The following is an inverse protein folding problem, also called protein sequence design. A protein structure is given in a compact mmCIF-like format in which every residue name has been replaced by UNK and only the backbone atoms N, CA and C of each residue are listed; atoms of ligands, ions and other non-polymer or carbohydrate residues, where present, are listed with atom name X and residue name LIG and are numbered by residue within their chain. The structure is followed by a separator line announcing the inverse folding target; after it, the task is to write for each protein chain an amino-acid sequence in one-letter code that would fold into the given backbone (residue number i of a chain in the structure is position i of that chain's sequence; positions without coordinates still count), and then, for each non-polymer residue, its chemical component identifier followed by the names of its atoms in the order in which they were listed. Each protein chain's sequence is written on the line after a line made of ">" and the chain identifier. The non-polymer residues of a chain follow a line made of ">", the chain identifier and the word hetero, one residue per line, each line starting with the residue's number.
data_IF_409223507709
#
_entry.id   IF_409223507709
#
_cell.length_a   1.000
_cell.length_b   1.000
_cell.length_c   1.000
_cell.angle_alpha   90.00
_cell.angle_beta   90.00
_cell.angle_gamma   90.00
#
_symmetry.space_group_name_H-M   'P 1'
#
loop_
_entity.id
_entity.type
_entity.pdbx_description
1 polymer ?
#
# COMPACT_ATOMS: atom_id res chain seq x y z
N UNK A 1 37.36 5.45 2.13
CA UNK A 1 36.81 4.87 3.41
C UNK A 1 35.81 5.45 3.63
N UNK A 2 34.65 4.98 3.61
CA UNK A 2 33.14 5.35 4.12
C UNK A 2 32.64 5.08 5.37
N UNK A 3 33.16 3.68 5.71
CA UNK A 3 32.19 2.80 6.98
C UNK A 3 33.82 1.93 7.45
N UNK A 4 33.36 2.01 8.78
CA UNK A 4 34.81 1.36 9.54
C UNK A 4 33.98 0.36 10.22
N UNK A 5 33.89 -0.91 10.06
CA UNK A 5 33.44 -2.19 10.77
C UNK A 5 34.87 -2.90 11.88
N UNK A 6 34.43 -2.80 13.10
CA UNK A 6 34.91 -3.18 13.85
C UNK A 6 34.17 -4.56 14.87
N UNK A 7 34.91 -5.20 15.29
CA UNK A 7 34.10 -6.99 15.94
C UNK A 7 35.04 -6.61 17.18
N UNK A 8 33.57 -7.03 17.69
CA UNK A 8 33.09 -6.78 19.61
C UNK A 8 33.04 -7.77 20.13
N UNK A 9 33.98 -8.50 20.71
CA UNK A 9 33.68 -9.74 21.66
C UNK A 9 33.03 -8.99 23.16
N UNK A 10 31.90 -9.28 23.22
CA UNK A 10 31.27 -8.20 24.40
C UNK A 10 31.38 -9.05 25.75
N UNK A 11 31.90 -10.57 25.65
CA UNK A 11 32.60 -11.15 26.84
C UNK A 11 33.71 -10.46 27.67
N UNK A 12 34.71 -10.44 26.77
CA UNK A 12 35.79 -9.47 26.89
C UNK A 12 36.15 -8.37 26.86
N UNK A 13 34.61 -7.34 26.60
CA UNK A 13 35.07 -5.68 25.95
C UNK A 13 33.42 -5.35 26.75
N UNK A 14 32.95 -5.52 28.31
CA UNK A 14 31.33 -5.73 28.51
C UNK A 14 31.24 -4.39 28.39
N UNK A 15 32.31 -3.19 29.05
CA UNK A 15 32.03 -1.62 28.92
C UNK A 15 31.19 -1.35 27.47
N UNK A 16 31.96 -1.60 26.55
CA UNK A 16 31.60 -1.04 25.17
C UNK A 16 29.91 -1.91 24.95
N UNK A 17 29.78 -2.91 25.63
CA UNK A 17 28.01 -3.42 25.24
C UNK A 17 27.29 -2.28 26.05
N UNK A 18 27.30 -2.36 27.35
CA UNK A 18 26.78 -0.98 28.25
C UNK A 18 26.86 0.40 27.70
N UNK A 19 27.76 0.86 27.31
CA UNK A 19 28.14 1.85 26.70
C UNK A 19 27.45 1.92 25.03
N UNK A 20 27.07 0.91 24.17
CA UNK A 20 26.16 0.84 23.17
C UNK A 20 24.79 0.17 23.90
N UNK A 21 24.67 0.03 24.79
CA UNK A 21 23.06 -0.49 25.54
C UNK A 21 22.84 -1.68 24.73
N UNK A 22 23.69 -2.62 24.09
CA UNK A 22 23.72 -4.19 23.64
C UNK A 22 23.32 -4.78 24.82
N UNK A 23 21.78 -5.50 24.42
CA UNK A 23 21.34 -6.15 25.37
C UNK A 23 21.13 -7.67 24.86
N UNK A 24 21.47 -7.78 23.46
CA UNK A 24 21.39 -9.39 22.93
C UNK A 24 22.82 -9.65 22.52
N UNK A 25 23.11 -10.86 22.33
CA UNK A 25 24.41 -11.24 21.39
C UNK A 25 24.27 -11.03 19.66
N UNK A 26 24.66 -10.87 18.89
CA UNK A 26 24.49 -10.38 17.37
C UNK A 26 23.35 -9.44 17.04
N UNK A 27 23.87 -8.41 18.11
CA UNK A 27 23.75 -7.13 17.44
C UNK A 27 24.88 -6.63 16.88
N UNK A 28 24.14 -5.76 15.77
CA UNK A 28 24.77 -4.79 14.72
C UNK A 28 25.01 -3.52 15.73
N UNK A 29 25.70 -2.84 16.22
CA UNK A 29 25.52 -1.40 16.70
C UNK A 29 26.30 -0.08 15.34
N UNK A 30 25.32 0.44 14.52
CA UNK A 30 26.06 1.17 14.09
C UNK A 30 25.51 3.01 14.31
N UNK A 31 27.16 3.35 14.20
CA UNK A 31 27.47 4.54 15.09
C UNK A 31 27.43 5.85 14.27
N UNK A 32 27.10 6.86 13.62
CA UNK A 32 26.97 8.03 13.19
C UNK A 32 27.11 9.46 14.10
N UNK A 33 27.87 10.56 14.26
CA UNK A 33 27.65 11.68 14.97
C UNK A 33 27.51 11.47 16.42
N UNK A 34 27.44 10.15 16.91
CA UNK A 34 27.55 10.02 18.17
C UNK A 34 25.95 9.55 18.42
N UNK A 35 25.06 9.28 17.67
CA UNK A 35 23.75 8.18 17.39
C UNK A 35 24.57 7.22 17.21
N UNK A 36 23.59 6.34 18.07
CA UNK A 36 24.25 4.64 17.91
C UNK A 36 22.12 3.82 17.95
N UNK A 37 22.46 3.34 16.55
CA UNK A 37 21.02 2.54 16.62
C UNK A 37 21.70 1.10 16.42
N UNK A 38 20.69 0.42 16.65
CA UNK A 38 20.79 -1.24 16.83
C UNK A 38 20.22 -1.98 16.02
N UNK A 39 20.82 -3.13 15.09
CA UNK A 39 19.95 -4.07 14.89
C UNK A 39 20.23 -5.64 15.11
N UNK A 40 19.25 -6.79 15.23
CA UNK A 40 19.89 -7.60 15.56
C UNK A 40 19.86 -8.88 14.78
N UNK A 41 19.39 -8.52 13.35
CA UNK A 41 19.79 -9.31 12.17
C UNK A 41 20.56 -8.59 11.33
N UNK A 42 21.24 -9.85 10.55
CA UNK A 42 22.54 -9.16 9.47
C UNK A 42 21.71 -9.30 8.83
N UNK A 43 20.25 -9.17 7.91
CA UNK A 43 20.30 -9.23 6.87
C UNK A 43 20.33 -7.67 6.13
N UNK A 44 20.69 -7.60 4.92
CA UNK A 44 21.00 -6.76 4.13
C UNK A 44 20.13 -5.46 4.83
N UNK A 45 18.75 -5.79 4.70
CA UNK A 45 17.47 -4.74 4.52
C UNK A 45 17.48 -3.89 6.43
N UNK A 46 18.46 -4.41 7.62
CA UNK A 46 17.68 -4.32 8.60
C UNK A 46 18.97 -3.66 9.02
N UNK A 47 20.04 -3.90 8.44
CA UNK A 47 21.94 -3.08 8.12
C UNK A 47 21.79 -1.96 7.31
N UNK A 48 21.12 -1.63 6.38
CA UNK A 48 20.81 -0.19 5.44
C UNK A 48 19.69 0.52 6.30
N UNK A 49 18.83 0.03 6.72
CA UNK A 49 17.65 1.50 7.67
C UNK A 49 18.45 1.46 8.83
N UNK A 50 19.02 0.67 9.85
CA UNK A 50 20.07 1.06 11.07
C UNK A 50 20.94 2.13 10.60
N UNK A 51 21.56 2.12 9.06
CA UNK A 51 22.40 3.39 8.74
C UNK A 51 21.48 4.51 8.55
N UNK A 52 20.82 4.49 7.83
CA UNK A 52 19.80 5.92 7.67
C UNK A 52 18.93 6.09 8.48
N UNK A 53 18.83 5.24 9.57
CA UNK A 53 18.43 5.64 11.28
C UNK A 53 19.20 6.57 11.72
N UNK A 54 20.66 6.14 11.59
CA UNK A 54 21.97 6.37 12.30
C UNK A 54 22.08 7.90 11.97
N UNK A 55 22.55 8.41 10.54
CA UNK A 55 22.41 9.16 9.41
C UNK A 55 21.30 10.10 9.61
N UNK A 56 20.44 9.92 9.20
CA UNK A 56 19.04 11.08 9.33
C UNK A 56 18.86 11.78 10.75
N UNK A 57 18.87 10.63 11.98
CA UNK A 57 18.24 10.78 13.32
C UNK A 57 16.68 10.88 13.30
N UNK A 58 16.30 11.16 11.99
CA UNK A 58 14.89 10.77 12.66
C UNK A 58 14.06 9.78 11.85
N UNK A 59 12.87 9.85 12.68
CA UNK A 59 11.92 8.39 12.86
C UNK A 59 10.74 9.14 12.30
N UNK A 60 10.38 8.76 10.81
CA UNK A 60 9.56 9.67 9.96
C UNK A 60 8.06 9.21 10.67
N UNK A 61 7.03 9.94 10.78
CA UNK A 61 5.77 9.76 11.17
C UNK A 61 4.76 9.44 10.42
N UNK A 62 3.99 8.09 10.39
CA UNK A 62 2.98 8.47 9.33
C UNK A 62 1.90 8.28 10.51
N UNK A 63 0.54 9.31 10.26
CA UNK A 63 -0.73 9.20 11.14
C UNK A 63 -1.70 8.63 10.07
N UNK A 64 -2.09 7.80 10.64
CA UNK A 64 -3.72 7.05 10.32
C UNK A 64 -4.31 7.47 10.98
N UNK A 65 -5.38 8.23 10.26
CA UNK A 65 -6.70 8.91 10.42
C UNK A 65 -7.61 7.63 11.47
N UNK A 66 -8.31 8.13 12.33
CA UNK A 66 -9.27 7.43 13.24
C UNK A 66 -10.60 7.99 13.54
N UNK A 67 -11.61 7.51 13.52
CA UNK A 67 -13.16 8.22 13.87
C UNK A 67 -14.32 7.91 13.14
N UNK A 68 -13.90 7.78 11.68
CA UNK A 68 -15.13 7.06 10.67
C UNK A 68 -14.80 5.94 10.55
N UNK A 69 -14.58 4.87 10.61
CA UNK A 69 -14.35 3.37 10.89
C UNK A 69 -13.20 3.23 9.81
N UNK A 70 -12.26 3.62 9.69
CA UNK A 70 -11.17 3.37 8.89
C UNK A 70 -10.37 2.17 9.14
N UNK A 71 -9.59 1.55 8.62
CA UNK A 71 -8.45 0.33 9.13
C UNK A 71 -8.03 0.98 10.43
N UNK A 72 -7.64 -0.24 10.80
CA UNK A 72 -6.63 0.46 12.21
C UNK A 72 -5.52 -0.89 12.04
N UNK A 73 -4.27 0.13 12.49
CA UNK A 73 -3.27 -0.17 12.50
C UNK A 73 -2.92 -1.31 13.62
N UNK A 74 -3.49 -1.24 14.62
CA UNK A 74 -3.43 -1.98 16.05
C UNK A 74 -4.07 -3.30 15.86
N UNK A 75 -5.52 -3.38 14.80
CA UNK A 75 -6.12 -4.43 14.76
C UNK A 75 -5.68 -5.76 13.68
N UNK A 76 -5.63 -7.07 14.05
CA UNK A 76 -5.29 -7.93 13.39
C UNK A 76 -6.51 -8.43 12.87
N UNK A 77 -7.28 -8.01 12.45
CA UNK A 77 -8.70 -8.40 12.16
C UNK A 77 -8.33 -8.43 10.31
N UNK A 78 -8.56 -9.38 9.54
CA UNK A 78 -8.63 -9.60 8.57
C UNK A 78 -8.79 -8.49 7.12
N UNK A 79 -9.88 -8.60 8.16
CA UNK A 79 -10.49 -7.03 6.70
C UNK A 79 -10.34 -5.74 6.84
N UNK A 80 -10.16 -5.31 8.41
CA UNK A 80 -10.25 -4.50 8.66
C UNK A 80 -8.67 -3.75 9.48
N UNK A 81 -7.87 -4.77 9.45
CA UNK A 81 -6.62 -4.47 10.46
C UNK A 81 -5.68 -4.45 9.38
N UNK A 82 -4.73 -3.40 9.97
CA UNK A 82 -3.50 -2.82 9.41
C UNK A 82 -2.29 -3.63 9.85
N UNK A 83 -2.36 -4.37 10.69
CA UNK A 83 -0.84 -4.79 12.11
C UNK A 83 -0.09 -5.12 10.95
N UNK A 84 -0.80 -5.68 9.92
CA UNK A 84 1.05 -6.33 8.76
C UNK A 84 1.57 -5.23 8.02
N UNK A 85 0.31 -4.45 7.84
CA UNK A 85 1.67 -2.33 7.22
C UNK A 85 2.01 -2.00 8.40
N UNK A 86 1.58 -2.26 9.80
CA UNK A 86 2.86 -1.77 10.75
C UNK A 86 3.63 -2.35 11.36
N UNK A 87 3.83 -3.55 10.78
CA UNK A 87 5.08 -4.20 11.23
C UNK A 87 5.70 -3.75 10.00
N UNK A 88 5.16 -3.46 8.78
CA UNK A 88 5.95 -3.17 7.42
C UNK A 88 6.97 -1.43 7.37
N UNK A 89 5.52 -0.67 7.98
CA UNK A 89 6.40 0.14 8.19
C UNK A 89 7.48 0.53 9.21
N UNK A 90 7.07 -0.30 10.31
CA UNK A 90 8.89 -0.55 11.22
C UNK A 90 9.57 -0.61 10.86
N UNK A 91 9.60 -1.56 9.76
CA UNK A 91 11.13 -2.26 9.35
C UNK A 91 11.65 -1.24 8.35
N UNK A 92 10.45 -0.23 8.20
CA UNK A 92 11.15 0.68 6.89
C UNK A 92 11.65 1.95 7.48
N UNK A 93 11.40 2.38 9.14
CA UNK A 93 11.54 3.16 9.70
C UNK A 93 10.71 4.33 9.40
N UNK A 94 9.67 4.03 9.76
CA UNK A 94 8.45 4.45 10.01
C UNK A 94 7.70 4.32 10.95
N UNK A 95 7.24 5.34 12.07
CA UNK A 95 6.19 5.05 12.86
C UNK A 95 5.33 5.58 13.10
N UNK A 96 4.02 4.20 12.96
CA UNK A 96 2.51 5.20 12.64
C UNK A 96 2.32 4.98 14.39
N UNK A 97 1.10 6.21 13.85
CA UNK A 97 0.50 6.89 15.13
C UNK A 97 -0.83 7.19 14.51
N UNK A 98 -1.95 6.93 15.85
CA UNK A 98 -3.56 7.65 14.79
C UNK A 98 -3.81 8.88 15.26
N UNK A 99 -4.21 9.56 14.14
CA UNK A 99 -4.79 10.93 14.47
C UNK A 99 -6.29 10.71 14.47
N UNK A 100 -7.01 11.24 15.58
CA UNK A 100 -8.54 11.51 15.41
C UNK A 100 -8.84 13.27 15.19
N UNK A 101 -9.27 13.59 14.10
CA UNK A 101 -8.95 15.44 13.93
C UNK A 101 -10.11 15.40 14.29
N UNK A 102 -11.21 15.03 15.06
CA UNK A 102 -12.26 15.66 16.01
C UNK A 102 -11.68 16.18 17.44
N UNK A 103 -10.53 15.44 17.93
CA UNK A 103 -10.47 15.61 18.75
C UNK A 103 -8.75 16.16 18.86
N UNK A 104 -7.71 16.27 17.89
CA UNK A 104 -7.04 16.96 17.69
C UNK A 104 -7.07 18.30 17.19
N UNK A 105 -8.06 18.68 16.59
CA UNK A 105 -8.37 19.88 15.59
C UNK A 105 -7.54 20.11 14.41
N UNK A 106 -6.08 19.70 14.38
CA UNK A 106 -5.58 19.61 13.61
C UNK A 106 -4.24 18.74 13.01
N UNK A 107 -3.58 17.92 11.83
CA UNK A 107 -2.75 17.41 11.87
C UNK A 107 -1.48 17.80 12.45
N UNK A 108 -0.98 17.25 12.95
CA UNK A 108 0.44 17.27 14.20
C UNK A 108 1.56 17.77 13.23
N UNK A 109 2.09 18.58 13.58
CA UNK A 109 3.48 19.45 12.95
C UNK A 109 4.42 18.30 12.57
N UNK A 110 4.55 17.38 13.41
CA UNK A 110 5.80 16.43 13.01
C UNK A 110 5.36 15.09 11.89
N UNK A 111 3.84 15.30 11.67
CA UNK A 111 3.65 14.19 10.53
C UNK A 111 4.13 14.25 9.31
N UNK A 112 4.97 13.43 8.88
CA UNK A 112 5.47 13.33 7.88
C UNK A 112 4.80 12.87 5.97
N UNK A 113 3.39 11.57 7.05
CA UNK A 113 2.37 11.14 6.07
C UNK A 113 1.30 11.51 6.78
N UNK A 114 -0.10 11.19 6.02
CA UNK A 114 -1.43 11.43 6.36
C UNK A 114 -1.69 10.14 5.88
N UNK A 115 -2.62 9.23 6.30
CA UNK A 115 -3.22 8.34 5.42
C UNK A 115 -4.36 8.52 6.39
N UNK A 116 -5.72 8.49 5.04
CA UNK A 116 -6.78 8.42 5.15
C UNK A 116 -7.20 6.93 4.76
N UNK A 117 -7.36 6.00 5.21
CA UNK A 117 -7.53 4.32 4.96
C UNK A 117 -8.91 4.11 5.05
N UNK A 118 -9.96 4.51 3.62
CA UNK A 118 -11.51 3.11 3.91
C UNK A 118 -12.67 4.26 4.84
N UNK A 119 -12.70 5.42 4.79
CA UNK A 119 -13.46 6.09 6.08
C UNK A 119 -15.08 4.86 5.62
N UNK A 120 -15.90 5.06 6.39
CA UNK A 120 -17.23 4.39 6.71
C UNK A 120 -18.40 5.40 6.57
N UNK A 121 -17.56 6.66 6.65
CA UNK A 121 -18.66 7.72 6.79
C UNK A 121 -17.78 9.15 6.68
N UNK A 122 -17.99 10.10 5.98
CA UNK A 122 -17.41 11.28 5.54
C UNK A 122 -17.08 12.13 6.17
N UNK A 123 -16.12 12.82 6.52
CA UNK A 123 -15.35 13.65 7.30
C UNK A 123 -16.30 14.53 7.78
N UNK A 124 -15.81 15.31 8.42
CA UNK A 124 -16.56 16.72 8.94
C UNK A 124 -15.65 18.36 7.97
N UNK A 125 -16.56 19.22 7.82
CA UNK A 125 -15.57 20.24 7.21
C UNK A 125 -14.67 20.25 7.93
N UNK A 126 -14.54 21.26 9.60
CA UNK A 126 -14.00 21.46 10.19
C UNK A 126 -11.99 20.36 9.96
N UNK A 127 -12.77 19.03 9.66
CA UNK A 127 -11.45 17.83 9.90
C UNK A 127 -11.03 17.88 8.43
N UNK A 128 -11.63 18.02 7.15
CA UNK A 128 -11.25 18.02 5.99
C UNK A 128 -10.61 19.68 5.75
N UNK A 129 -10.85 20.70 6.51
CA UNK A 129 -9.91 22.13 6.47
C UNK A 129 -8.60 21.65 7.31
N UNK A 130 -8.72 20.98 8.40
CA UNK A 130 -7.16 20.32 8.83
C UNK A 130 -6.36 19.67 7.56
N UNK A 131 -7.16 18.79 7.28
CA UNK A 131 -6.04 18.35 5.68
C UNK A 131 -5.85 19.05 4.85
N UNK A 132 -6.41 19.81 4.24
CA UNK A 132 -6.57 21.35 3.57
C UNK A 132 -5.08 22.29 4.22
N UNK A 133 -4.83 22.27 5.34
CA UNK A 133 -3.93 23.21 6.28
C UNK A 133 -2.83 22.58 5.67
N UNK A 134 -3.16 21.17 6.12
CA UNK A 134 -1.80 20.32 6.21
C UNK A 134 -0.94 19.69 4.73
N UNK A 135 -2.10 19.94 3.88
CA UNK A 135 -1.26 20.06 2.90
C UNK A 135 -0.75 21.13 2.24
N UNK A 136 -1.42 22.39 2.51
CA UNK A 136 -0.70 23.75 1.93
C UNK A 136 0.56 24.18 2.60
N UNK A 137 1.03 23.37 3.28
CA UNK A 137 1.96 23.68 4.63
C UNK A 137 3.12 22.30 4.03
N UNK A 138 3.07 21.92 3.05
CA UNK A 138 3.59 20.54 2.37
C UNK A 138 3.59 19.42 2.41
N UNK A 139 2.57 19.34 3.13
CA UNK A 139 1.88 17.76 3.61
C UNK A 139 1.88 16.81 2.87
N UNK A 140 1.77 15.66 3.06
CA UNK A 140 1.54 14.37 2.15
C UNK A 140 0.93 13.56 2.76
N UNK A 141 -0.48 13.60 1.51
CA UNK A 141 -1.63 12.56 1.57
C UNK A 141 -1.72 11.60 0.80
N UNK A 142 -2.18 10.31 1.66
CA UNK A 142 -2.52 8.92 0.92
C UNK A 142 -4.16 9.07 1.29
N UNK A 143 -5.31 9.21 0.40
CA UNK A 143 -6.34 9.15 0.67
C UNK A 143 -6.69 7.74 0.05
N UNK A 144 -7.25 6.63 0.65
CA UNK A 144 -7.87 5.77 0.22
C UNK A 144 -9.56 5.49 0.38
N UNK A 145 -10.28 5.54 -0.37
CA UNK A 145 -11.83 5.62 -0.83
C UNK A 145 -12.03 4.48 -1.45
N UNK A 146 -13.30 3.79 -0.27
CA UNK A 146 -13.88 2.91 -0.73
C UNK A 146 -15.32 2.87 -1.48
N UNK A 147 -15.28 2.19 -2.37
CA UNK A 147 -17.15 2.15 -2.61
C UNK A 147 -17.78 2.01 -1.21
N UNK A 148 -18.88 2.50 -1.55
CA UNK A 148 -19.85 2.53 -0.34
C UNK A 148 -20.05 0.58 -0.25
N UNK A 149 -20.39 0.73 1.11
CA UNK A 149 -20.80 -1.14 1.81
C UNK A 149 -22.04 -1.25 1.65
N UNK A 150 -23.34 -0.22 1.76
CA UNK A 150 -24.19 -0.38 1.26
C UNK A 150 -25.07 0.11 0.44
N UNK A 151 -26.07 0.17 -0.41
CA UNK A 151 -26.74 1.03 -1.42
C UNK A 151 -27.02 2.66 -0.65
N UNK A 152 -27.11 2.58 0.39
CA UNK A 152 -27.79 3.67 0.58
C UNK A 152 -26.77 4.98 1.68
N UNK A 153 -25.68 4.18 1.66
CA UNK A 153 -24.66 4.78 2.17
C UNK A 153 -23.72 5.76 1.84
N UNK A 154 -24.35 6.64 2.96
CA UNK A 154 -23.65 8.13 2.98
C UNK A 154 -22.09 7.90 1.94
N UNK A 155 -22.12 8.77 0.86
CA UNK A 155 -20.91 9.03 0.30
C UNK A 155 -19.74 9.70 0.90
N UNK A 156 -18.18 10.01 0.88
CA UNK A 156 -17.73 10.36 1.50
C UNK A 156 -17.26 12.17 0.56
N UNK A 157 -17.86 12.43 0.67
CA UNK A 157 -18.44 13.28 -0.47
C UNK A 157 -17.36 15.05 -0.35
N UNK A 158 -17.02 15.20 1.35
CA UNK A 158 -16.08 16.25 1.77
C UNK A 158 -14.78 15.73 0.89
N UNK A 159 -14.10 14.34 1.64
CA UNK A 159 -12.71 13.87 1.09
C UNK A 159 -12.98 13.80 -0.59
N UNK A 160 -14.01 13.23 -1.30
CA UNK A 160 -14.08 13.42 -2.71
C UNK A 160 -13.67 15.04 -3.52
N UNK A 161 -14.22 15.92 -2.85
CA UNK A 161 -14.13 17.07 -3.27
C UNK A 161 -13.08 17.67 -2.86
N UNK A 162 -12.17 16.96 -1.76
CA UNK A 162 -10.49 17.39 -1.64
C UNK A 162 -9.71 16.58 -2.66
N UNK A 163 -10.13 15.57 -2.86
CA UNK A 163 -9.30 14.72 -4.30
C UNK A 163 -9.21 15.50 -5.03
N UNK A 164 -10.47 15.73 -5.80
CA UNK A 164 -10.90 17.03 -6.79
C UNK A 164 -10.35 17.94 -6.70
N UNK A 165 -9.85 18.54 -5.40
CA UNK A 165 -9.46 19.81 -5.69
C UNK A 165 -7.67 19.83 -6.07
N UNK A 166 -7.46 18.15 -5.77
CA UNK A 166 -5.91 18.12 -6.28
C UNK A 166 -5.83 17.12 -7.05
N UNK A 167 -6.70 17.88 -8.28
CA UNK A 167 -7.32 17.04 -9.86
C UNK A 167 -7.54 15.49 -10.10
N UNK A 168 -7.87 15.27 -9.09
CA UNK A 168 -8.45 13.29 -9.43
C UNK A 168 -9.74 13.70 -8.53
N UNK A 169 -10.51 12.86 -9.92
CA UNK A 169 -11.47 12.55 -9.63
C UNK A 169 -12.17 10.94 -9.33
N UNK A 170 -13.00 11.22 -7.92
CA UNK A 170 -13.27 9.86 -7.46
C UNK A 170 -14.71 9.48 -7.62
N UNK A 171 -14.91 8.25 -8.85
CA UNK A 171 -16.50 7.79 -9.62
C UNK A 171 -16.74 7.09 -8.60
N UNK A 172 -18.07 7.61 -8.30
CA UNK A 172 -19.58 6.44 -7.78
C UNK A 172 -19.33 5.03 -8.07
N UNK A 173 -18.77 4.55 -9.19
CA UNK A 173 -18.74 3.07 -9.81
C UNK A 173 -18.57 2.02 -8.68
N UNK A 174 -18.20 0.61 -8.80
CA UNK A 174 -17.63 -0.57 -8.24
C UNK A 174 -16.67 -0.99 -9.83
N UNK A 175 -15.34 -0.82 -9.60
CA UNK A 175 -14.56 -1.78 -10.62
C UNK A 175 -14.87 -3.39 -10.67
N UNK A 176 -15.05 -3.60 -11.76
CA UNK A 176 -15.82 -5.42 -12.33
C UNK A 176 -14.61 -5.91 -13.18
N UNK A 177 -13.72 -7.04 -12.58
CA UNK A 177 -12.88 -7.54 -13.75
C UNK A 177 -13.10 -9.05 -13.56
N UNK A 178 -13.83 -9.61 -15.19
CA UNK A 178 -13.85 -10.70 -15.90
C UNK A 178 -13.17 -11.50 -16.58
N UNK A 179 -12.06 -10.99 -16.78
CA UNK A 179 -10.36 -11.27 -17.13
C UNK A 179 -10.23 -12.47 -16.26
N UNK A 180 -10.64 -12.95 -15.52
CA UNK A 180 -10.52 -14.43 -14.58
C UNK A 180 -9.16 -14.79 -13.90
N UNK A 181 -8.53 -13.71 -14.05
CA UNK A 181 -7.41 -13.59 -13.04
C UNK A 181 -7.50 -13.43 -11.82
N UNK A 182 -8.32 -12.49 -11.01
CA UNK A 182 -8.95 -12.95 -9.78
C UNK A 182 -9.02 -14.28 -9.36
N UNK A 183 -10.13 -15.46 -10.44
CA UNK A 183 -10.44 -16.53 -10.19
C UNK A 183 -9.11 -17.81 -9.79
N UNK A 184 -7.98 -16.91 -10.25
CA UNK A 184 -6.74 -17.69 -10.17
C UNK A 184 -6.04 -17.72 -9.23
N UNK A 185 -6.08 -16.32 -8.84
CA UNK A 185 -5.91 -15.78 -6.88
C UNK A 185 -6.21 -16.44 -6.20
N UNK A 186 -7.85 -17.56 -6.36
CA UNK A 186 -8.72 -17.59 -5.35
C UNK A 186 -9.61 -16.38 -4.85
N UNK A 187 -9.83 -15.62 -5.87
CA UNK A 187 -10.52 -14.84 -5.37
C UNK A 187 -12.12 -14.46 -6.41
N UNK A 188 -13.02 -13.58 -6.25
CA UNK A 188 -14.09 -13.84 -7.03
C UNK A 188 -13.95 -12.87 -8.03
N UNK A 189 -15.02 -12.12 -8.81
CA UNK A 189 -14.77 -11.08 -9.90
C UNK A 189 -15.19 -9.64 -9.73
N UNK A 190 -15.07 -9.77 -8.09
CA UNK A 190 -15.19 -8.23 -7.79
C UNK A 190 -14.03 -7.88 -6.68
N UNK A 191 -12.92 -8.41 -6.84
CA UNK A 191 -11.30 -8.38 -6.85
C UNK A 191 -10.70 -8.15 -8.02
N UNK A 192 -11.19 -6.90 -8.33
CA UNK A 192 -10.47 -6.40 -9.67
C UNK A 192 -8.39 -6.49 -9.44
N UNK A 193 -7.87 -7.02 -10.41
CA UNK A 193 -6.55 -7.69 -10.60
C UNK A 193 -5.79 -6.05 -11.67
N UNK A 194 -5.20 -5.73 -10.94
CA UNK A 194 -4.43 -4.79 -11.86
C UNK A 194 -3.04 -5.55 -12.37
N UNK A 195 -2.63 -5.33 -13.35
CA UNK A 195 -1.61 -5.53 -14.52
C UNK A 195 -1.08 -4.76 -14.90
N UNK A 196 -1.50 -3.19 -15.50
CA UNK A 196 -1.12 -2.58 -15.62
C UNK A 196 -0.31 -1.55 -14.74
N UNK A 197 0.31 -1.20 -15.15
CA UNK A 197 0.92 0.49 -14.37
C UNK A 197 1.78 1.27 -15.46
N UNK A 198 1.09 2.12 -15.43
CA UNK A 198 1.47 3.62 -16.16
C UNK A 198 2.69 3.97 -15.74
N UNK A 199 3.40 4.55 -16.25
CA UNK A 199 4.88 5.32 -16.52
C UNK A 199 4.32 6.14 -14.88
N UNK A 200 5.25 5.64 -13.81
CA UNK A 200 5.17 6.83 -12.61
C UNK A 200 6.09 6.44 -11.62
N UNK A 201 6.72 6.80 -10.97
CA UNK A 201 7.85 7.27 -10.06
C UNK A 201 7.64 5.73 -8.68
N UNK A 202 6.46 5.46 -8.90
CA UNK A 202 5.72 4.93 -7.06
C UNK A 202 5.63 3.21 -8.20
N UNK A 203 5.49 3.18 -9.49
CA UNK A 203 6.09 1.55 -10.11
C UNK A 203 6.68 1.94 -11.33
N UNK A 204 8.00 2.54 -10.85
CA UNK A 204 9.02 2.17 -11.90
C UNK A 204 9.23 1.12 -11.40
N UNK A 205 9.82 -0.11 -12.37
CA UNK A 205 10.39 -1.34 -12.44
C UNK A 205 9.42 -2.47 -11.85
N UNK A 206 8.36 -1.54 -11.41
CA UNK A 206 6.67 -2.62 -10.54
C UNK A 206 6.69 -3.79 -11.44
N UNK A 207 6.84 -5.03 -11.15
CA UNK A 207 6.53 -6.47 -12.07
C UNK A 207 5.54 -7.25 -11.45
N UNK A 208 5.02 -6.74 -10.39
CA UNK A 208 3.82 -8.04 -9.57
C UNK A 208 2.47 -7.16 -9.82
N UNK A 209 1.86 -8.57 -9.38
CA UNK A 209 0.34 -8.24 -9.87
C UNK A 209 -0.13 -7.54 -8.29
N UNK A 210 -1.57 -6.89 -8.30
CA UNK A 210 -1.63 -6.00 -6.82
C UNK A 210 -3.60 -6.74 -7.44
N UNK A 211 -4.27 -6.72 -6.31
CA UNK A 211 -5.51 -7.28 -6.35
C UNK A 211 -6.10 -6.56 -5.58
N UNK A 212 -6.89 -5.85 -5.37
CA UNK A 212 -7.97 -4.67 -5.00
C UNK A 212 -9.62 -5.52 -4.87
N UNK A 213 -9.83 -5.64 -3.39
CA UNK A 213 -11.11 -6.01 -3.03
C UNK A 213 -12.01 -5.16 -3.39
N UNK A 214 -13.01 -4.96 -4.35
CA UNK A 214 -14.08 -3.81 -4.44
C UNK A 214 -13.48 -2.41 -4.50
N UNK A 215 -12.76 -2.33 -5.99
CA UNK A 215 -12.02 -0.77 -6.30
C UNK A 215 -12.84 0.18 -7.05
N UNK A 216 -13.14 1.24 -6.54
CA UNK A 216 -13.90 2.44 -7.10
C UNK A 216 -12.89 3.06 -8.27
N UNK A 217 -13.25 3.64 -9.07
CA UNK A 217 -12.56 4.24 -10.83
C UNK A 217 -12.09 5.49 -9.94
N UNK A 218 -11.13 5.70 -10.05
CA UNK A 218 -10.25 7.07 -10.04
C UNK A 218 -9.77 7.54 -11.98
N UNK A 219 -10.32 9.43 -11.82
CA UNK A 219 -9.44 9.44 -12.91
C UNK A 219 -9.19 10.96 -12.89
N UNK A 220 -7.81 11.16 -13.82
CA UNK A 220 -7.12 11.98 -13.66
C UNK A 220 -8.11 13.22 -13.98
N UNK A 221 -8.45 14.66 -13.82
CA UNK A 221 -9.17 16.02 -14.27
C UNK A 221 -8.22 16.42 -15.64
N UNK A 222 -8.78 16.17 -16.66
CA UNK A 222 -8.62 16.23 -18.02
C UNK A 222 -7.84 17.87 -17.76
N UNK A 223 -7.05 18.47 -18.05
CA UNK A 223 -6.53 20.03 -18.19
C UNK A 223 -5.85 20.45 -16.90
N UNK A 224 -6.01 19.63 -15.29
CA UNK A 224 -5.95 19.74 -14.47
C UNK A 224 -6.33 20.80 -13.29
N UNK A 225 -6.09 20.98 -12.23
CA UNK A 225 -7.07 21.67 -11.60
C UNK A 225 -6.49 22.25 -10.59
N UNK A 226 -6.49 24.09 -10.81
CA UNK A 226 -4.95 25.04 -10.05
C UNK A 226 -3.35 24.62 -10.15
N UNK A 227 -3.39 24.22 -11.46
CA UNK A 227 -1.94 24.11 -12.04
C UNK A 227 -1.43 22.41 -11.44
N UNK A 228 -2.48 21.86 -10.96
CA UNK A 228 -2.34 20.63 -10.62
C UNK A 228 -2.92 19.42 -11.51
N UNK A 229 -1.66 18.75 -12.00
CA UNK A 229 -1.50 17.42 -12.82
C UNK A 229 -1.68 16.17 -12.09
N UNK A 230 -3.04 15.45 -12.12
CA UNK A 230 -2.88 13.97 -11.76
C UNK A 230 -2.23 12.95 -12.27
N UNK A 231 -1.23 12.34 -12.36
CA UNK A 231 -0.86 10.83 -13.13
C UNK A 231 -2.00 9.87 -12.51
N UNK A 232 -1.94 9.15 -13.12
CA UNK A 232 -2.56 7.07 -13.41
C UNK A 232 -1.04 6.63 -12.72
N UNK A 233 -1.61 5.85 -12.01
CA UNK A 233 -0.49 4.63 -11.89
C UNK A 233 -0.76 3.32 -11.26
N UNK A 234 -1.89 2.71 -11.72
CA UNK A 234 -2.87 1.93 -11.62
C UNK A 234 -3.97 1.57 -12.53
N UNK A 235 -4.10 0.75 -13.16
CA UNK A 235 -4.61 0.36 -14.38
C UNK A 235 -5.27 -0.89 -14.11
N UNK A 236 -6.68 -1.15 -14.02
CA UNK A 236 -7.04 -2.76 -14.43
C UNK A 236 -6.74 -3.19 -15.65
N UNK A 237 -7.15 -4.60 -16.04
CA UNK A 237 -7.25 -4.91 -17.06
C UNK A 237 -7.75 -4.27 -18.31
N UNK A 238 -8.03 -4.51 -19.54
CA UNK A 238 -8.45 -4.17 -20.48
C UNK A 238 -10.46 -4.94 -20.79
N UNK A 239 -10.60 -5.58 -20.02
CA UNK A 239 -11.35 -6.45 -19.67
C UNK A 239 -12.67 -6.57 -18.30
N UNK A 240 -11.99 -5.50 -17.60
CA UNK A 240 -13.17 -4.71 -16.33
C UNK A 240 -13.62 -3.86 -17.05
N UNK A 241 -14.59 -3.21 -16.18
CA UNK A 241 -15.87 -2.13 -16.39
C UNK A 241 -16.04 -1.54 -15.12
N UNK A 242 -16.40 -0.21 -15.02
CA UNK A 242 -16.81 0.48 -13.81
C UNK A 242 -18.38 0.36 -13.86
N UNK A 243 -18.79 -0.34 -13.33
CA UNK A 243 -20.17 -0.82 -12.59
C UNK A 243 -21.17 0.50 -11.99
N UNK A 244 -21.95 1.08 -13.04
CA UNK A 244 -22.54 2.09 -12.44
C UNK A 244 -23.88 1.67 -11.54
N UNK A 245 -24.35 0.24 -11.35
CA UNK A 245 -25.55 -0.11 -11.06
C UNK A 245 -24.97 -0.97 -9.41
N UNK A 246 -24.91 0.32 -8.68
CA UNK A 246 -23.66 -0.38 -7.13
C UNK A 246 -24.66 -1.19 -6.82
N UNK A 247 -26.36 -0.64 -6.29
CA UNK A 247 -27.50 -0.93 -5.85
C UNK A 247 -27.48 -2.13 -6.07
N UNK A 248 -27.71 -2.86 -7.28
CA UNK A 248 -28.16 -3.97 -7.94
C UNK A 248 -26.89 -4.82 -7.64
N UNK A 249 -25.42 -4.91 -7.47
CA UNK A 249 -24.51 -5.31 -7.28
C UNK A 249 -24.09 -6.08 -6.19
N UNK A 250 -24.39 -4.92 -5.29
CA UNK A 250 -24.47 -5.07 -3.39
C UNK A 250 -25.50 -5.86 -3.02
N UNK A 251 -26.48 -6.11 -4.44
CA UNK A 251 -27.99 -7.01 -3.24
C UNK A 251 -27.77 -8.17 -3.86
N UNK A 252 -26.79 -8.44 -4.90
CA UNK A 252 -26.48 -9.71 -5.51
C UNK A 252 -27.57 -10.01 -6.79
N UNK A 253 -27.84 -8.99 -7.37
CA UNK A 253 -27.66 -9.03 -8.68
C UNK A 253 -27.17 -9.65 -9.89
N UNK A 254 -27.28 -10.04 -10.55
CA UNK A 254 -26.60 -10.33 -11.98
C UNK A 254 -26.30 -8.93 -12.35
N UNK A 255 -25.26 -8.51 -12.42
CA UNK A 255 -24.54 -7.13 -13.29
C UNK A 255 -23.82 -7.61 -14.81
N UNK A 256 -24.29 -6.78 -15.67
CA UNK A 256 -23.55 -7.30 -17.26
C UNK A 256 -23.29 -5.85 -17.66
N UNK A 257 -22.35 -5.58 -18.35
CA UNK A 257 -21.81 -4.07 -19.13
C UNK A 257 -22.73 -3.93 -19.90
N UNK A 258 -23.10 -2.41 -19.24
CA UNK A 258 -24.22 -1.62 -20.08
C UNK A 258 -23.96 0.03 -20.01
N UNK A 259 -23.32 -0.15 -21.57
CA UNK A 259 -23.23 1.09 -21.70
C UNK A 259 -24.17 2.39 -21.35
N UNK A 260 -25.36 2.24 -21.91
CA UNK A 260 -26.40 3.06 -21.70
C UNK A 260 -26.60 3.14 -20.33
N UNK A 261 -26.69 2.13 -19.33
CA UNK A 261 -26.76 2.38 -18.11
C UNK A 261 -25.68 3.28 -17.49
N UNK A 262 -24.42 3.89 -18.14
CA UNK A 262 -23.38 4.75 -18.20
C UNK A 262 -22.37 3.85 -17.21
N UNK A 263 -21.93 2.36 -17.63
CA UNK A 263 -20.48 1.93 -18.05
C UNK A 263 -19.77 2.46 -18.27
N UNK A 264 -18.97 2.24 -17.51
CA UNK A 264 -17.28 2.72 -18.62
C UNK A 264 -16.74 1.51 -18.79
N UNK A 265 -16.15 1.12 -19.71
CA UNK A 265 -15.50 0.18 -20.19
C UNK A 265 -13.61 0.44 -19.90
N UNK A 266 -13.35 -1.11 -19.71
CA UNK A 266 -11.64 -0.67 -19.04
C UNK A 266 -11.13 -0.61 -20.10
N UNK A 267 -9.91 -0.25 -19.76
CA UNK A 267 -8.90 -0.19 -18.66
C UNK A 267 -9.35 0.91 -17.44
N UNK A 268 -9.57 0.13 -16.60
CA UNK A 268 -10.08 1.21 -15.37
C UNK A 268 -8.81 1.94 -14.23
N UNK A 269 -8.41 3.26 -14.35
CA UNK A 269 -7.89 3.70 -13.39
C UNK A 269 -8.47 3.72 -12.17
N UNK A 270 -7.49 2.82 -11.17
CA UNK A 270 -8.10 2.53 -9.67
C UNK A 270 -6.80 3.85 -8.37
N UNK A 271 -5.86 4.06 -9.40
CA UNK A 271 -4.97 4.71 -8.55
C UNK A 271 -4.09 6.24 -9.66
N UNK A 272 -4.73 7.35 -8.66
CA UNK A 272 -3.89 7.99 -9.43
C UNK A 272 -3.29 9.24 -8.06
N UNK A 273 -2.02 9.81 -8.75
CA UNK A 273 -0.90 10.45 -7.82
C UNK A 273 -0.30 12.02 -8.39
N UNK A 274 -0.58 12.61 -7.59
CA UNK A 274 -0.31 14.44 -8.01
C UNK A 274 0.59 14.69 -6.96
N UNK A 275 1.72 15.91 -7.76
CA UNK A 275 2.85 16.45 -6.83
C UNK A 275 2.61 18.01 -7.46
N UNK A 276 2.79 18.83 -6.04
CA UNK A 276 2.56 20.37 -6.84
C UNK A 276 3.94 20.98 -5.38
N UNK A 277 4.32 22.19 -6.56
CA UNK A 277 4.99 22.87 -5.91
C UNK A 277 4.48 23.80 -4.55
N UNK A 278 5.00 23.98 -3.51
CA UNK A 278 4.53 25.18 -2.80
C UNK A 278 4.66 26.09 -3.12
N UNK A 279 3.68 27.32 -3.02
CA UNK A 279 3.71 28.24 -3.62
C UNK A 279 4.18 29.50 -2.59
N UNK A 280 5.89 29.43 -2.13
CA UNK A 280 6.49 30.10 -1.48
C UNK A 280 6.51 31.51 -2.32
N UNK A 281 5.68 32.80 -1.80
CA UNK A 281 5.81 33.62 -2.60
C UNK A 281 7.32 34.38 -2.63
N UNK A 282 7.77 34.50 -3.78
CA UNK A 282 8.57 35.71 -4.55
C UNK A 282 8.66 35.22 -6.04
N UNK A 283 8.37 36.13 -7.05
CA UNK A 283 8.35 35.74 -8.14
C UNK A 283 9.91 35.91 -8.54
N UNK A 284 10.99 35.46 -8.16
CA UNK A 284 12.56 35.52 -8.57
C UNK A 284 12.78 34.94 -9.91
N UNK A 285 12.62 35.84 -11.07
CA UNK A 285 13.91 35.74 -11.75
C UNK A 285 14.21 34.84 -12.77
N UNK A 286 14.73 35.03 -14.34
CA UNK A 286 14.58 33.96 -15.55
C UNK A 286 15.16 33.01 -14.85
N UNK A 287 15.50 31.43 -15.37
CA UNK A 287 16.76 30.38 -14.66
C UNK A 287 17.31 30.53 -15.71
N UNK A 288 19.04 30.89 -15.24
CA UNK A 288 20.00 30.25 -16.07
C UNK A 288 21.18 29.36 -15.01
N UNK A 289 20.64 28.15 -15.96
CA UNK A 289 21.63 26.92 -16.10
C UNK A 289 21.96 26.27 -14.80
N UNK A 290 21.56 24.85 -15.02
CA UNK A 290 22.04 23.61 -14.25
C UNK A 290 23.24 24.36 -12.98
N UNK A 291 22.50 23.56 -12.23
CA UNK A 291 23.94 22.55 -10.70
C UNK A 291 22.85 21.68 -10.31
N UNK A 292 23.61 20.54 -10.10
CA UNK A 292 23.23 19.02 -9.07
C UNK A 292 23.64 19.03 -8.17
N UNK A 293 22.42 18.76 -7.06
CA UNK A 293 22.31 18.45 -5.67
C UNK A 293 21.89 20.05 -5.18
N UNK A 294 20.63 20.28 -5.34
CA UNK A 294 19.52 21.07 -5.12
C UNK A 294 18.92 20.23 -3.93
N UNK A 295 18.51 20.26 -2.65
CA UNK A 295 18.09 19.96 -1.93
C UNK A 295 16.16 20.14 -2.77
N UNK A 296 15.50 18.88 -2.12
CA UNK A 296 14.78 18.87 -3.38
C UNK A 296 13.60 19.85 -2.68
N UNK A 297 13.01 20.55 -4.08
CA UNK A 297 12.07 21.70 -3.55
C UNK A 297 10.63 21.60 -2.57
N UNK A 298 10.52 22.18 -1.79
CA UNK A 298 9.22 21.74 -0.71
C UNK A 298 8.23 21.74 -1.59
N UNK A 299 7.74 20.58 -1.97
CA UNK A 299 6.63 20.02 -2.46
C UNK A 299 5.38 19.46 -1.57
N UNK A 300 4.41 19.21 -1.92
CA UNK A 300 3.41 18.58 -1.71
C UNK A 300 2.64 17.40 -2.41
N UNK A 301 2.37 16.61 -1.90
CA UNK A 301 1.90 15.27 -2.29
C UNK A 301 0.62 14.55 -2.37
N UNK A 302 -0.25 14.13 -2.82
CA UNK A 302 -1.39 13.93 -2.69
C UNK A 302 -1.12 12.47 -3.98
N UNK A 303 -1.64 11.19 -3.19
CA UNK A 303 -2.04 9.84 -3.88
C UNK A 303 -3.37 9.39 -3.60
N UNK A 304 -4.03 9.05 -4.27
CA UNK A 304 -5.40 8.82 -4.00
C UNK A 304 -5.72 7.32 -5.04
N UNK A 305 -6.22 6.42 -3.99
CA UNK A 305 -6.55 5.07 -4.61
C UNK A 305 -8.14 4.77 -4.18
N UNK A 306 -8.80 4.15 -5.26
CA UNK A 306 -9.73 4.06 -5.09
C UNK A 306 -10.48 2.58 -4.24
N UNK A 307 -9.66 1.78 -3.16
CA UNK A 307 -9.35 0.66 -2.57
C UNK A 307 -8.51 0.88 -1.26
N UNK A 308 -8.73 1.01 -0.25
CA UNK A 308 -8.22 0.67 0.85
C UNK A 308 -7.76 -1.10 1.71
N UNK A 309 -9.16 -1.74 1.30
CA UNK A 309 -8.72 -3.47 1.58
C UNK A 309 -7.66 -3.99 0.75
N UNK A 310 -6.66 -3.58 -0.21
CA UNK A 310 -5.96 -4.11 -0.78
C UNK A 310 -4.37 -3.96 -0.06
N UNK A 311 -4.34 -3.24 1.20
CA UNK A 311 -3.72 -2.77 2.24
C UNK A 311 -3.92 -4.32 3.31
N UNK A 312 -4.72 -4.78 3.21
CA UNK A 312 -5.66 -5.12 5.04
C UNK A 312 -5.03 -6.44 5.44
N UNK A 313 -4.37 -6.66 5.93
CA UNK A 313 -3.74 -8.26 6.43
C UNK A 313 -4.31 -9.01 5.88
N UNK A 314 -5.73 -8.96 5.43
CA UNK A 314 -6.39 -10.72 4.18
C UNK A 314 -5.74 -10.38 3.23
N UNK A 315 -5.26 -9.30 2.06
CA UNK A 315 -4.68 -9.63 1.28
C UNK A 315 -3.34 -8.83 1.03
N UNK A 316 -2.74 -8.71 1.90
CA UNK A 316 -1.29 -8.28 2.47
C UNK A 316 0.13 -9.47 2.27
N UNK A 317 -0.55 -10.73 2.16
CA UNK A 317 0.27 -11.83 1.76
C UNK A 317 0.47 -11.74 0.06
N UNK A 318 -0.24 -10.90 -0.67
CA UNK A 318 -0.29 -10.56 -1.78
C UNK A 318 1.26 -9.78 -1.95
N UNK A 319 2.39 -9.95 -2.30
CA UNK A 319 3.45 -9.65 -2.46
C UNK A 319 3.48 -7.83 -3.08
N UNK A 320 3.13 -7.89 -4.12
CA UNK A 320 2.52 -6.78 -4.74
C UNK A 320 1.54 -5.87 -4.25
N UNK A 321 0.61 -6.26 -3.12
CA UNK A 321 0.08 -5.02 -2.82
C UNK A 321 0.77 -4.57 -1.68
N UNK A 322 1.18 -5.23 -0.84
CA UNK A 322 2.34 -4.79 0.32
C UNK A 322 3.08 -3.85 -0.74
N UNK A 323 4.36 -4.09 -1.73
CA UNK A 323 5.36 -3.31 -2.37
C UNK A 323 4.58 -2.14 -2.98
N UNK A 324 3.36 -2.08 -3.07
CA UNK A 324 2.95 -0.94 -3.83
C UNK A 324 2.13 0.19 -2.98
N UNK A 325 2.17 -0.32 -1.48
CA UNK A 325 1.27 0.29 -0.62
C UNK A 325 3.02 1.07 -0.17
N UNK A 326 4.06 0.88 0.03
CA UNK A 326 5.46 0.91 0.62
C UNK A 326 5.68 1.75 -0.42
N UNK A 327 5.89 1.53 -1.56
CA UNK A 327 6.00 2.67 -2.69
C UNK A 327 5.50 3.79 -2.56
N UNK A 328 3.85 3.76 -2.73
CA UNK A 328 3.18 4.96 -2.40
C UNK A 328 3.45 6.07 -1.08
N UNK A 329 4.15 5.29 0.10
CA UNK A 329 4.50 5.99 0.99
C UNK A 329 6.19 6.49 0.22
N UNK A 330 6.83 5.90 0.16
CA UNK A 330 7.92 6.17 0.15
C UNK A 330 8.16 7.36 -1.26
N UNK A 331 7.36 7.07 -2.17
CA UNK A 331 7.11 8.52 -2.51
C UNK A 331 6.80 9.50 -2.42
N UNK A 332 5.73 9.27 -1.55
CA UNK A 332 5.13 10.48 -0.38
C UNK A 332 6.02 11.15 0.13
N UNK A 333 7.21 10.14 1.07
CA UNK A 333 8.02 10.35 1.71
C UNK A 333 8.85 11.32 1.18
N UNK A 334 9.19 11.74 -0.48
CA UNK A 334 10.71 11.96 -0.95
C UNK A 334 11.33 11.18 -1.67
N UNK A 335 11.32 9.84 -0.88
CA UNK A 335 12.29 8.92 -0.85
C UNK A 335 12.56 7.64 -1.92
N UNK A 336 12.45 8.37 -3.16
CA UNK A 336 12.28 7.87 -4.34
C UNK A 336 13.76 7.16 -4.23
N UNK A 337 14.50 7.39 -4.30
CA UNK A 337 15.98 6.57 -4.18
C UNK A 337 16.12 5.52 -3.43
N UNK A 338 15.09 5.43 -2.38
CA UNK A 338 14.59 4.49 -1.55
C UNK A 338 14.03 3.14 -1.84
N UNK A 339 13.08 3.66 -2.58
CA UNK A 339 12.20 2.91 -3.72
C UNK A 339 13.26 1.74 -4.52
N UNK A 340 13.96 1.93 -5.15
CA UNK A 340 14.70 1.41 -6.22
C UNK A 340 15.86 0.19 -4.73
N UNK A 341 15.60 0.66 -3.85
CA UNK A 341 16.76 -0.47 -2.86
C UNK A 341 15.96 -1.44 -2.34
N UNK A 342 14.82 -1.45 -2.05
CA UNK A 342 14.20 -2.37 -1.73
C UNK A 342 14.48 -4.16 -1.80
N UNK A 343 14.89 -4.77 -1.11
CA UNK A 343 15.20 -6.25 -1.10
C UNK A 343 13.74 -6.99 -1.50
N UNK A 344 13.53 -8.00 -2.47
CA UNK A 344 12.44 -8.61 -2.50
C UNK A 344 12.52 -9.67 -1.57
N UNK A 345 11.82 -9.89 -0.63
CA UNK A 345 11.86 -11.14 -0.22
C UNK A 345 11.53 -12.15 -0.51
N UNK A 346 12.46 -13.45 -0.48
CA UNK A 346 12.14 -14.71 -1.26
C UNK A 346 10.20 -14.76 -0.43
N UNK A 347 9.70 -15.07 -1.66
CA UNK A 347 8.29 -15.06 -1.85
C UNK A 347 7.82 -16.20 -1.01
N UNK A 348 7.27 -15.79 0.21
CA UNK A 348 6.27 -17.30 0.59
C UNK A 348 5.60 -18.40 -0.45
N UNK A 349 6.52 -19.49 -1.38
CA UNK A 349 5.18 -19.81 -1.57
C UNK A 349 4.44 -20.64 -1.34
N UNK A 350 3.18 -20.05 -0.55
CA UNK A 350 2.42 -20.88 0.26
C UNK A 350 1.40 -21.52 -1.69
N UNK A 351 1.16 -22.22 -1.33
CA UNK A 351 0.73 -23.34 -2.55
C UNK A 351 -1.06 -22.98 -2.49
N UNK A 352 -1.21 -21.88 -3.18
CA UNK A 352 -2.68 -21.44 -3.43
C UNK A 352 -3.57 -22.21 -4.40
N UNK A 353 -4.35 -23.31 -3.96
CA UNK A 353 -5.28 -24.12 -4.36
C UNK A 353 -6.56 -23.47 -4.74
N UNK A 354 -6.90 -23.82 -5.84
CA UNK A 354 -8.65 -23.71 -6.41
C UNK A 354 -9.22 -24.72 -5.94
N UNK A 355 -10.54 -24.14 -5.05
CA UNK A 355 -11.08 -25.10 -4.52
C UNK A 355 -11.48 -27.03 -5.42
N UNK A 356 -11.58 -26.67 -6.54
CA UNK A 356 -11.83 -27.90 -7.58
C UNK A 356 -10.14 -28.75 -7.87
N UNK A 357 -8.98 -27.71 -7.49
CA UNK A 357 -7.71 -28.49 -7.63
C UNK A 357 -7.55 -29.00 -5.82
N UNK A 358 -8.10 -28.21 -5.03
CA UNK A 358 -8.15 -29.11 -3.08
C UNK A 358 -8.63 -29.97 -3.62
N UNK A 359 -10.41 -30.13 -4.12
CA UNK A 359 -11.03 -31.35 -4.08
C UNK A 359 -10.25 -32.78 -5.17
N UNK A 360 -9.63 -32.14 -6.25
CA UNK A 360 -8.71 -33.39 -7.18
C UNK A 360 -7.55 -33.63 -6.37
N UNK A 361 -6.96 -33.34 -5.59
CA UNK A 361 -5.76 -33.79 -4.54
C UNK A 361 -5.98 -34.61 -3.74
N UNK A 362 -7.48 -34.00 -2.92
CA UNK A 362 -8.37 -34.44 -1.71
C UNK A 362 -8.62 -36.53 -2.62
N UNK A 363 -9.23 -36.27 -3.48
CA UNK A 363 -9.44 -37.24 -4.07
C UNK A 363 -8.52 -38.21 -4.66
N UNK A 364 -7.27 -38.04 -5.47
CA UNK A 364 -6.20 -38.25 -5.36
C UNK A 364 -5.68 -38.99 -4.04
N UNK A 365 -5.19 -38.38 -3.10
CA UNK A 365 -4.32 -39.10 -1.96
C UNK A 365 -4.94 -39.89 -0.87
N UNK A 366 -6.46 -39.94 -1.10
CA UNK A 366 -7.70 -40.56 -0.46
C UNK A 366 -8.42 -42.15 -1.05
N UNK A 367 -8.51 -41.48 -2.68
CA UNK A 367 -8.69 -42.60 -3.03
C UNK A 367 -7.69 -43.41 -3.96
N UNK A 368 -7.41 -42.73 -4.81
CA UNK A 368 -6.37 -43.28 -6.39
C UNK A 368 -5.16 -43.75 -5.37
N UNK A 369 -4.56 -43.43 -4.59
CA UNK A 369 -3.27 -43.68 -3.99
C UNK A 369 -3.58 -44.72 -3.45
N UNK A 370 -4.76 -44.96 -2.17
CA UNK A 370 -4.48 -46.32 -1.49
C UNK A 370 -5.33 -47.14 -2.57
N UNK A 371 -5.91 -47.04 -3.77
CA UNK A 371 -6.53 -47.85 -4.19
C UNK A 371 -5.70 -49.20 -5.38
N UNK A 372 -4.63 -47.87 -5.79
CA UNK A 372 -3.71 -48.16 -6.40
C UNK A 372 -2.65 -48.97 -5.80
N UNK A 373 -2.64 -48.90 -4.30
CA UNK A 373 -2.13 -49.56 -3.70
C UNK A 373 -1.97 -51.12 -2.88
N UNK A 374 -3.71 -51.10 -2.94
CA UNK A 374 -4.68 -52.57 -2.71
C UNK A 374 -4.73 -52.82 -4.43
N UNK A 375 -4.87 -52.48 -5.29
CA UNK A 375 -4.74 -53.08 -6.77
C UNK A 375 -3.02 -53.63 -7.17
N UNK A 376 -2.56 -53.57 -6.59
CA UNK A 376 -0.80 -53.82 -6.55
C UNK A 376 -0.77 -54.82 -5.75
N UNK A 377 -1.26 -54.77 -4.28
CA UNK A 377 -0.84 -56.19 -3.16
C UNK A 377 -2.26 -57.08 -3.75
N UNK A 378 -3.70 -56.73 -4.32
CA UNK A 378 -4.38 -58.20 -5.18
C UNK A 378 -3.44 -58.82 -5.89
N UNK A 379 -3.02 -57.52 -7.33
CA UNK A 379 -2.91 -58.32 -8.45
C UNK A 379 -1.18 -59.53 -8.04
N UNK A 380 -0.63 -58.66 -6.87
CA UNK A 380 0.68 -59.30 -6.31
C UNK A 380 0.30 -60.94 -5.60
N UNK A 381 -0.58 -60.92 -4.96
CA UNK A 381 -1.06 -61.80 -4.44
C UNK A 381 -1.93 -62.90 -6.05
N UNK A 382 -2.37 -62.37 -6.25
CA UNK A 382 -3.04 -63.40 -7.66
C UNK A 382 -2.42 -63.87 -8.43
N UNK A 383 -0.27 -63.32 -8.93
CA UNK A 383 0.47 -63.81 -9.70
C UNK A 383 1.48 -65.03 -8.86
N UNK A 384 1.22 -64.86 -7.35
CA UNK A 384 1.68 -66.21 -6.76
C UNK A 384 1.03 -67.04 -6.08
N UNK A 385 -0.54 -66.76 -6.50
CA UNK A 385 -1.07 -67.83 -6.19
C UNK A 385 -0.93 -68.98 -8.10
#
# INVERSE_FOLDING_TARGET
>A
DKVKIEYVDLDKRPAIARQMQIQAYNTIAIQYQGRVERVTSDTEQEIVNGIIKAVTGQERKVYFTQGHGEKDTASSDERTGYSGILAQLGRDNYKAEKLVLAQQGDVPADASIVVVAGPRTDFLAPEVDGLRRYLAKGGKLLLMLDPPDRADAAQAGNLIALAREWAIEVGNGVVVDVSGVGRLLGTDETVPVAASYPNHPIVQDFNLLTAYPLARPITAVAGGVNSRFAQAFVETSGNSWAESDVKTMLTGGEIKFEEAAGDKKGPITIGAAVAAALENGKPDAPAAAEKKDEAPKAETRMVVLGDSDFASNGVLGIQGNRDLFMNVLGWLGQDENLISIRPREAGDQRITMTSSQQTRVLLVVLLVIPALVLGNGVYGWWRRR
#
